data_IF_223550338937
#
_entry.id   IF_223550338937
#
_cell.length_a   1.000
_cell.length_b   1.000
_cell.length_c   1.000
_cell.angle_alpha   90.00
_cell.angle_beta   90.00
_cell.angle_gamma   90.00
#
_symmetry.space_group_name_H-M   'P 1'
#
loop_
_entity.id
_entity.type
_entity.pdbx_description
1 polymer ?
#
# COMPACT_ATOMS: atom_id res chain seq x y z
N UNK A 1 8.96 23.07 -4.65
CA UNK A 1 9.11 23.23 -6.13
C UNK A 1 8.43 21.99 -7.03
N UNK A 2 7.59 22.51 -7.22
CA UNK A 2 6.27 21.16 -8.02
C UNK A 2 7.36 20.55 -9.01
N UNK A 3 7.67 19.24 -8.56
CA UNK A 3 7.99 18.63 -10.27
C UNK A 3 6.44 18.43 -10.96
N UNK A 4 6.78 19.06 -12.41
CA UNK A 4 5.85 18.67 -13.07
C UNK A 4 6.17 17.35 -13.86
N UNK A 5 5.59 16.15 -13.43
CA UNK A 5 5.73 15.15 -14.18
C UNK A 5 6.03 14.89 -15.73
N UNK A 6 7.47 13.88 -15.97
CA UNK A 6 7.99 14.40 -17.33
C UNK A 6 6.74 13.21 -18.31
N UNK A 7 6.44 13.24 -19.09
CA UNK A 7 5.04 12.29 -19.66
C UNK A 7 6.03 10.65 -19.98
N UNK A 8 7.22 10.64 -19.56
CA UNK A 8 8.30 9.25 -19.71
C UNK A 8 8.57 9.01 -18.47
N UNK A 9 8.87 9.32 -17.32
CA UNK A 9 9.03 8.39 -15.91
C UNK A 9 8.12 7.47 -16.11
N UNK A 10 9.03 6.34 -16.32
CA UNK A 10 8.49 4.99 -16.41
C UNK A 10 9.34 4.35 -14.94
N UNK A 11 10.07 4.96 -13.97
CA UNK A 11 10.17 4.77 -13.03
C UNK A 11 9.17 5.44 -11.27
N UNK A 12 9.27 4.34 -10.66
CA UNK A 12 7.87 4.98 -9.55
C UNK A 12 8.70 6.57 -8.85
N UNK A 13 7.63 6.94 -8.35
CA UNK A 13 7.67 8.90 -8.22
C UNK A 13 8.15 8.63 -6.73
N UNK A 14 7.91 7.24 -5.91
CA UNK A 14 8.40 7.83 -4.71
C UNK A 14 9.07 6.68 -4.23
N UNK A 15 9.78 6.24 -5.34
CA UNK A 15 11.48 5.41 -4.49
C UNK A 15 12.67 5.42 -5.36
N UNK A 16 11.88 6.26 -7.01
CA UNK A 16 13.23 6.61 -7.80
C UNK A 16 13.71 5.73 -8.05
N UNK A 17 13.53 4.36 -7.89
CA UNK A 17 14.74 3.18 -7.75
C UNK A 17 13.98 1.93 -9.00
N UNK A 18 12.53 1.96 -9.06
CA UNK A 18 12.37 0.39 -9.91
C UNK A 18 11.35 0.97 -10.66
N UNK A 19 10.64 0.84 -11.94
CA UNK A 19 8.90 1.21 -12.98
C UNK A 19 8.57 1.13 -12.40
N UNK A 20 7.86 2.18 -12.36
CA UNK A 20 6.09 2.13 -11.85
C UNK A 20 5.32 1.42 -12.58
N UNK A 21 5.04 0.51 -11.49
CA UNK A 21 3.34 -0.40 -11.68
C UNK A 21 2.82 -0.03 -10.55
N UNK A 22 0.98 -0.58 -10.51
CA UNK A 22 0.36 -0.50 -9.77
C UNK A 22 0.59 -0.95 -8.38
N UNK A 23 1.21 -2.67 -8.31
CA UNK A 23 1.66 -3.39 -7.15
C UNK A 23 2.93 -3.05 -6.69
N UNK A 24 3.85 -2.51 -7.73
CA UNK A 24 4.61 -1.70 -6.85
C UNK A 24 4.89 -0.48 -5.92
N UNK A 25 3.84 0.62 -6.93
CA UNK A 25 3.35 1.37 -5.84
C UNK A 25 2.30 1.23 -5.05
N UNK A 26 1.57 0.62 -4.60
CA UNK A 26 0.66 0.30 -3.70
C UNK A 26 1.45 -0.70 -2.72
N UNK A 27 2.37 -1.38 -2.69
CA UNK A 27 2.59 -2.81 -2.11
C UNK A 27 4.21 -2.55 -1.68
N UNK A 28 5.22 -2.83 -3.07
CA UNK A 28 6.66 -3.08 -2.98
C UNK A 28 7.33 -1.70 -2.50
N UNK A 29 6.84 -0.63 -2.92
CA UNK A 29 7.82 0.40 -2.60
C UNK A 29 7.94 0.59 -1.52
N UNK A 30 9.66 1.28 -1.31
CA UNK A 30 9.81 0.91 0.35
C UNK A 30 9.29 2.13 1.09
N UNK A 31 8.32 3.20 0.41
CA UNK A 31 7.97 4.21 0.49
C UNK A 31 6.42 3.50 1.83
N UNK A 32 6.04 2.31 0.34
CA UNK A 32 4.61 2.01 0.68
C UNK A 32 4.55 0.94 1.29
N UNK A 33 5.73 0.31 1.76
CA UNK A 33 5.95 -0.64 2.96
C UNK A 33 5.92 0.01 4.43
N UNK A 34 6.86 1.04 4.45
CA UNK A 34 6.54 1.77 5.55
C UNK A 34 5.39 2.74 6.12
N UNK A 35 4.90 3.07 4.88
CA UNK A 35 3.14 3.72 5.42
C UNK A 35 2.31 2.38 5.50
N UNK A 36 2.46 1.01 4.94
CA UNK A 36 1.31 0.12 5.53
C UNK A 36 2.09 -0.55 7.08
N UNK A 37 3.38 -0.71 7.46
CA UNK A 37 3.87 -0.84 9.09
C UNK A 37 3.04 0.46 9.66
N UNK A 38 3.43 1.30 9.38
CA UNK A 38 3.30 2.52 10.11
C UNK A 38 1.35 2.37 10.65
N UNK A 39 0.41 2.06 9.59
CA UNK A 39 -0.94 2.16 9.29
C UNK A 39 -1.16 0.36 10.33
N UNK A 40 -0.41 -0.12 10.32
CA UNK A 40 -0.55 -2.00 10.63
C UNK A 40 -0.55 -1.69 12.22
N UNK A 41 0.73 -0.92 12.85
CA UNK A 41 0.85 -0.59 14.16
C UNK A 41 0.02 0.51 14.82
N UNK A 42 -0.60 1.16 14.49
CA UNK A 42 -1.82 2.70 14.77
C UNK A 42 -2.77 1.26 14.58
N UNK A 43 -2.88 0.56 13.84
CA UNK A 43 -4.54 -0.48 14.08
C UNK A 43 -4.08 -1.71 15.11
N UNK A 44 -2.80 -1.96 15.63
CA UNK A 44 -2.89 -3.20 16.52
C UNK A 44 -2.59 -4.61 15.52
N UNK A 45 -2.10 -4.10 14.43
CA UNK A 45 -2.17 -5.00 12.92
C UNK A 45 -0.44 -4.84 12.65
N UNK A 46 0.26 -4.45 12.96
CA UNK A 46 2.03 -4.28 12.53
C UNK A 46 2.01 -4.98 11.61
N UNK A 47 2.21 -6.18 12.18
CA UNK A 47 2.73 -7.84 11.61
C UNK A 47 2.11 -8.07 10.18
N UNK A 48 0.74 -7.73 10.30
CA UNK A 48 0.00 -8.00 8.77
C UNK A 48 0.21 -7.57 7.73
N UNK A 49 0.29 -6.10 8.28
CA UNK A 49 0.75 -5.16 6.71
C UNK A 49 1.76 -5.59 6.69
N UNK A 50 2.71 -5.95 7.52
CA UNK A 50 4.46 -6.22 7.03
C UNK A 50 4.56 -6.94 5.99
N UNK A 51 3.79 -8.70 6.83
CA UNK A 51 4.22 -9.85 6.26
C UNK A 51 3.60 -9.76 4.95
N UNK A 52 2.45 -9.10 4.59
CA UNK A 52 1.99 -9.12 3.32
C UNK A 52 2.49 -8.12 2.36
N UNK A 53 3.24 -7.06 2.42
CA UNK A 53 3.70 -6.35 1.90
C UNK A 53 5.23 -6.78 1.15
N UNK A 54 5.84 -7.57 2.00
CA UNK A 54 7.64 -8.63 1.49
C UNK A 54 6.68 -9.65 0.23
N UNK A 55 5.84 -10.40 0.12
CA UNK A 55 5.94 -11.17 -0.75
C UNK A 55 4.98 -11.47 -1.98
N UNK A 56 4.02 -10.31 -2.10
CA UNK A 56 2.84 -10.10 -2.95
C UNK A 56 3.26 -9.81 -4.49
N UNK A 57 3.18 -10.25 -5.08
CA UNK A 57 2.95 -10.27 -6.19
C UNK A 57 1.68 -9.47 -7.23
N UNK A 58 0.34 -9.68 -6.60
CA UNK A 58 -0.58 -9.77 -6.67
C UNK A 58 -1.31 -8.65 -5.24
N UNK A 59 -1.89 -7.48 -5.80
CA UNK A 59 -2.80 -6.78 -5.04
C UNK A 59 -4.28 -7.51 -4.15
N UNK A 60 -4.75 -8.09 -4.82
CA UNK A 60 -6.00 -8.74 -4.64
C UNK A 60 -5.75 -10.06 -3.47
N UNK A 61 -4.65 -10.83 -3.54
CA UNK A 61 -4.28 -11.64 -2.45
C UNK A 61 -3.48 -11.13 -0.98
N UNK A 62 -2.45 -10.08 -1.09
CA UNK A 62 -2.62 -9.17 -0.21
C UNK A 62 -4.19 -8.40 0.52
N UNK A 63 -4.62 -8.29 -0.12
CA UNK A 63 -5.79 -7.40 -0.16
C UNK A 63 -6.73 -8.57 0.59
N UNK A 64 -6.93 -9.57 0.42
CA UNK A 64 -7.70 -11.27 0.97
C UNK A 64 -7.07 -11.18 2.03
N UNK A 65 -5.42 -11.38 2.33
CA UNK A 65 -4.98 -11.81 3.29
C UNK A 65 -4.98 -11.11 4.96
N UNK A 66 -5.35 -9.75 4.40
CA UNK A 66 -5.16 -8.51 5.73
C UNK A 66 -6.53 -8.35 6.10
N UNK A 67 -7.84 -8.72 5.01
CA UNK A 67 -9.10 -8.89 5.58
C UNK A 67 -9.65 -9.61 6.22
N UNK A 68 -8.83 -11.17 5.28
CA UNK A 68 -9.79 -12.62 6.02
C UNK A 68 -9.26 -12.70 7.46
N UNK A 69 -8.41 -11.85 8.45
CA UNK A 69 -7.92 -11.81 9.75
C UNK A 69 -8.99 -11.26 10.77
N UNK A 70 -9.24 -10.14 10.06
CA UNK A 70 -10.35 -9.19 10.94
C UNK A 70 -11.64 -9.90 10.77
N UNK A 71 -12.11 -10.51 11.54
CA UNK A 71 -13.40 -11.21 12.30
C UNK A 71 -14.64 -10.11 12.60
N UNK A 72 -14.11 -9.09 13.02
CA UNK A 72 -15.19 -8.49 13.12
C UNK A 72 -15.64 -7.43 12.11
N UNK A 73 -17.32 -7.43 11.32
CA UNK A 73 -17.14 -6.75 10.02
C UNK A 73 -17.37 -5.23 10.21
N UNK A 74 -17.38 -4.79 11.14
CA UNK A 74 -17.37 -3.00 11.35
C UNK A 74 -15.98 -2.66 11.29
N UNK A 75 -14.91 -3.24 12.19
CA UNK A 75 -13.54 -3.38 11.82
C UNK A 75 -13.16 -3.57 10.47
N UNK A 76 -13.55 -4.49 9.60
CA UNK A 76 -12.57 -5.28 8.36
C UNK A 76 -13.55 -3.49 7.38
N UNK A 77 -14.77 -3.30 7.39
CA UNK A 77 -15.03 -2.11 6.78
C UNK A 77 -14.02 -0.95 6.96
N UNK A 78 -14.37 -0.69 8.15
CA UNK A 78 -13.15 0.51 8.43
C UNK A 78 -12.05 0.25 7.98
N UNK A 79 -11.32 -0.70 7.96
CA UNK A 79 -9.42 -1.19 7.56
C UNK A 79 -9.61 -1.00 6.33
N UNK A 80 -10.68 -1.71 5.24
CA UNK A 80 -10.82 -1.46 3.71
C UNK A 80 -10.79 -0.06 3.54
N UNK A 81 -12.13 0.94 4.11
CA UNK A 81 -11.91 1.99 4.00
C UNK A 81 -10.74 2.49 4.30
N UNK A 82 -9.92 2.17 4.76
CA UNK A 82 -8.13 3.29 5.48
C UNK A 82 -7.48 2.37 3.87
N UNK A 83 -7.54 1.10 4.13
CA UNK A 83 -6.26 0.87 2.88
C UNK A 83 -7.00 1.65 1.63
N UNK A 84 -8.18 1.79 1.02
CA UNK A 84 -8.86 2.51 -0.37
C UNK A 84 -8.41 3.54 -0.14
N UNK A 85 -8.34 4.50 1.04
CA UNK A 85 -8.03 5.96 0.66
C UNK A 85 -6.17 5.71 0.92
N UNK A 86 -5.79 5.23 1.35
CA UNK A 86 -4.26 5.28 1.48
C UNK A 86 -3.99 5.14 -0.17
N UNK A 87 -3.96 4.16 -0.71
CA UNK A 87 -3.66 3.63 -2.61
C UNK A 87 -4.43 5.06 -3.38
N UNK A 88 -5.67 5.72 -2.72
CA UNK A 88 -6.07 6.52 -4.24
C UNK A 88 -4.92 7.56 -3.37
N UNK A 89 -4.76 7.92 -1.86
CA UNK A 89 -3.81 9.10 -1.91
C UNK A 89 -2.02 8.45 -2.66
N UNK A 90 -1.88 7.66 -2.29
CA UNK A 90 -0.73 7.42 -3.02
C UNK A 90 -0.28 7.20 -4.45
N UNK A 91 -1.72 7.52 -5.14
CA UNK A 91 -1.81 7.15 -6.55
C UNK A 91 -1.77 8.67 -7.24
N UNK A 92 -2.50 9.73 -6.38
CA UNK A 92 -2.55 11.22 -6.93
C UNK A 92 -1.37 12.07 -6.30
N UNK A 93 -0.16 11.37 -5.40
CA UNK A 93 0.77 11.83 -5.70
C UNK A 93 2.30 11.99 -6.78
#
# INVERSE_FOLDING_TARGET
MRATRAPCSTICPLCDQLPENAVHLALQCPFSKLFWFMVGTSLGMGDFFAEASQFQHNFQDWWNGVLIRIKNKKQRRSVAAVIMYTIWNIWKE
#
